data_IF_725177582368
#
_entry.id   IF_725177582368
#
_cell.length_a   1.000
_cell.length_b   1.000
_cell.length_c   1.000
_cell.angle_alpha   90.00
_cell.angle_beta   90.00
_cell.angle_gamma   90.00
#
_symmetry.space_group_name_H-M   'P 1'
#
loop_
_entity.id
_entity.type
_entity.pdbx_description
1 polymer ?
#
# COMPACT_ATOMS: atom_id res chain seq x y z
N UNK A 1 -10.62 -16.66 0.21
CA UNK A 1 -10.89 -16.19 1.92
C UNK A 1 -9.23 -16.62 1.93
N UNK A 2 -8.61 -17.41 1.91
CA UNK A 2 -6.97 -17.33 3.01
C UNK A 2 -5.94 -16.62 2.06
N UNK A 3 -5.73 -16.55 1.03
CA UNK A 3 -5.01 -14.83 0.66
C UNK A 3 -5.37 -13.77 1.78
N UNK A 4 -6.88 -13.51 1.54
CA UNK A 4 -7.75 -12.42 2.28
C UNK A 4 -6.90 -12.15 3.92
N UNK A 5 -7.71 -13.26 4.38
CA UNK A 5 -7.05 -13.59 5.90
C UNK A 5 -5.53 -13.31 6.09
N UNK A 6 -4.27 -14.07 5.05
CA UNK A 6 -3.31 -14.12 5.23
C UNK A 6 -2.38 -12.53 5.32
N UNK A 7 -3.60 -12.08 4.29
CA UNK A 7 -2.60 -10.26 3.93
C UNK A 7 -2.85 -9.56 4.89
N UNK A 8 -4.11 -9.47 5.37
CA UNK A 8 -5.00 -8.58 6.89
C UNK A 8 -3.63 -9.32 8.03
N UNK A 9 -3.32 -10.55 8.48
CA UNK A 9 -2.50 -10.66 9.01
C UNK A 9 -1.12 -10.36 8.97
N UNK A 10 -0.59 -10.76 8.15
CA UNK A 10 0.70 -9.56 7.63
C UNK A 10 0.42 -7.99 7.63
N UNK A 11 -0.40 -7.21 7.45
CA UNK A 11 -0.94 -5.91 7.67
C UNK A 11 -1.08 -5.33 9.02
N UNK A 12 -1.50 -6.53 10.14
CA UNK A 12 -1.55 -6.33 11.18
C UNK A 12 0.00 -6.34 11.97
N UNK A 13 0.70 -6.55 11.18
CA UNK A 13 1.87 -6.97 12.20
C UNK A 13 3.08 -5.53 11.68
N UNK A 14 2.79 -5.09 10.05
CA UNK A 14 3.22 -4.15 9.53
C UNK A 14 3.47 -2.77 10.50
N UNK A 15 2.43 -2.62 10.91
CA UNK A 15 2.83 -1.28 12.23
C UNK A 15 3.66 -1.59 13.07
N UNK A 16 4.18 -2.90 13.55
CA UNK A 16 4.93 -2.87 14.61
C UNK A 16 6.35 -3.07 13.96
N UNK A 17 6.48 -3.96 12.94
CA UNK A 17 7.76 -4.09 11.91
C UNK A 17 8.49 -2.23 11.61
N UNK A 18 7.24 -1.69 11.03
CA UNK A 18 7.42 -0.71 10.63
C UNK A 18 8.58 0.41 11.87
N UNK A 19 7.45 0.78 13.05
CA UNK A 19 7.98 1.39 14.38
C UNK A 19 9.14 0.56 14.71
N UNK A 20 9.37 -0.53 14.54
CA UNK A 20 11.12 -1.05 15.46
C UNK A 20 11.88 -0.70 13.91
N UNK A 21 11.80 -1.05 12.69
CA UNK A 21 12.54 -0.61 11.76
C UNK A 21 12.86 0.79 11.52
N UNK A 22 11.88 1.76 11.99
CA UNK A 22 12.30 3.12 11.49
C UNK A 22 12.71 3.79 13.16
N UNK A 23 13.68 2.92 14.48
CA UNK A 23 14.35 3.38 15.52
C UNK A 23 15.13 3.23 15.19
N UNK A 24 15.40 2.06 13.98
CA UNK A 24 16.94 1.79 13.48
C UNK A 24 17.43 2.51 12.05
N UNK A 25 16.80 2.87 11.43
CA UNK A 25 16.80 3.33 9.98
C UNK A 25 15.80 4.51 9.52
N UNK A 26 16.24 5.36 8.13
CA UNK A 26 15.31 5.89 8.04
C UNK A 26 14.56 5.83 7.05
N UNK A 27 12.92 6.38 7.31
CA UNK A 27 12.27 5.79 6.60
C UNK A 27 12.16 5.93 4.80
N UNK A 28 13.21 6.31 4.22
CA UNK A 28 13.68 6.19 3.00
C UNK A 28 14.68 5.14 2.56
N UNK A 29 15.32 4.83 3.86
CA UNK A 29 16.33 3.70 3.54
C UNK A 29 15.02 2.27 3.75
N UNK A 30 14.28 2.56 4.96
CA UNK A 30 12.98 1.07 4.84
C UNK A 30 12.19 0.76 3.37
N UNK A 31 11.77 2.14 2.77
CA UNK A 31 10.98 1.76 1.66
C UNK A 31 12.24 1.34 0.20
N UNK A 32 13.23 1.94 -0.10
CA UNK A 32 14.57 0.95 -0.68
C UNK A 32 14.39 0.06 -0.60
N UNK A 33 14.63 -0.63 0.96
CA UNK A 33 14.72 -2.23 1.08
C UNK A 33 13.86 -2.69 0.82
N UNK A 34 12.33 -2.39 1.01
CA UNK A 34 11.30 -3.27 1.25
C UNK A 34 10.62 -3.44 -0.30
N UNK A 35 11.12 -2.35 -1.49
CA UNK A 35 11.02 -2.01 -2.64
C UNK A 35 12.26 -3.18 -3.20
N UNK A 36 13.04 -2.82 -2.86
CA UNK A 36 14.35 -4.03 -3.52
C UNK A 36 13.95 -5.59 -3.34
N UNK A 37 13.18 -5.84 -1.75
CA UNK A 37 12.96 -7.05 -1.39
C UNK A 37 11.78 -7.55 -2.24
N UNK A 38 10.85 -6.29 -2.37
CA UNK A 38 9.70 -6.86 -3.35
C UNK A 38 10.05 -7.40 -4.90
N UNK A 39 11.44 -6.54 -5.18
CA UNK A 39 11.25 -6.63 -6.66
C UNK A 39 12.17 -7.95 -6.68
N UNK A 40 13.21 -8.61 -6.24
CA UNK A 40 13.75 -9.54 -6.08
C UNK A 40 12.86 -10.87 -5.79
N UNK A 41 11.75 -10.67 -4.95
CA UNK A 41 10.86 -11.31 -4.38
C UNK A 41 9.73 -12.02 -5.93
N UNK A 42 9.50 -10.98 -6.65
CA UNK A 42 8.63 -10.81 -8.11
C UNK A 42 9.35 -11.73 -8.96
N UNK A 43 10.54 -11.01 -8.95
CA UNK A 43 11.90 -11.38 -10.03
C UNK A 43 12.03 -12.68 -10.00
N UNK A 44 12.20 -13.72 -9.09
CA UNK A 44 12.21 -14.81 -8.64
C UNK A 44 11.20 -15.72 -9.02
N UNK A 45 9.82 -14.96 -8.76
CA UNK A 45 8.29 -16.00 -9.14
C UNK A 45 8.18 -15.60 -10.58
N UNK A 46 8.25 -15.30 -11.37
CA UNK A 46 8.19 -14.65 -12.66
C UNK A 46 9.36 -15.52 -13.66
N UNK A 47 10.99 -15.51 -13.06
CA UNK A 47 12.00 -16.38 -13.34
C UNK A 47 11.63 -17.89 -13.70
N UNK A 48 10.83 -18.45 -12.14
CA UNK A 48 10.26 -19.67 -12.01
C UNK A 48 9.05 -19.90 -12.34
N UNK A 49 7.91 -18.92 -13.31
CA UNK A 49 7.31 -19.51 -13.83
C UNK A 49 7.34 -19.08 -15.65
N UNK A 50 9.03 -19.15 -15.93
CA UNK A 50 9.31 -19.14 -16.71
C UNK A 50 8.80 -17.68 -18.02
N UNK A 51 8.19 -17.16 -17.58
CA UNK A 51 7.47 -15.35 -18.25
C UNK A 51 8.13 -14.55 -18.04
N UNK A 52 9.98 -14.38 -18.07
CA UNK A 52 10.40 -13.47 -18.09
C UNK A 52 10.78 -12.65 -19.24
N UNK A 53 10.49 -13.13 -20.06
CA UNK A 53 10.74 -12.36 -21.98
C UNK A 53 9.37 -11.84 -22.02
N UNK A 54 8.37 -12.43 -21.39
CA UNK A 54 6.68 -11.61 -21.04
C UNK A 54 7.22 -10.33 -20.58
N UNK A 55 7.29 -10.22 -19.79
CA UNK A 55 7.54 -8.89 -18.28
C UNK A 55 8.69 -8.11 -18.87
N UNK A 56 9.56 -8.48 -19.60
CA UNK A 56 10.47 -7.79 -19.90
C UNK A 56 10.22 -6.57 -21.45
N UNK A 57 9.44 -7.40 -21.85
CA UNK A 57 8.73 -7.01 -23.06
C UNK A 57 7.19 -5.77 -23.32
N UNK A 58 6.23 -6.46 -21.78
CA UNK A 58 4.91 -5.42 -21.57
C UNK A 58 5.11 -4.91 -20.23
N UNK A 59 3.93 -4.19 -20.28
CA UNK A 59 3.81 -3.64 -18.82
C UNK A 59 4.41 -2.56 -17.92
N UNK A 60 5.56 -2.13 -19.19
CA UNK A 60 6.57 -1.11 -18.61
C UNK A 60 5.81 0.13 -17.94
N UNK A 61 5.03 0.51 -18.89
CA UNK A 61 3.77 1.94 -18.74
C UNK A 61 3.40 1.55 -17.65
N UNK A 62 2.85 0.36 -17.39
CA UNK A 62 2.21 0.09 -15.86
C UNK A 62 2.47 0.13 -14.61
N UNK A 63 3.97 -0.68 -14.74
CA UNK A 63 4.93 -0.64 -13.89
C UNK A 63 5.86 0.59 -13.47
N UNK A 64 5.98 1.69 -14.35
CA UNK A 64 6.32 2.80 -14.11
C UNK A 64 5.23 3.97 -13.88
N UNK A 65 4.32 3.39 -14.06
CA UNK A 65 3.16 4.52 -12.83
C UNK A 65 2.92 4.05 -12.08
N UNK A 66 2.54 2.31 -11.45
CA UNK A 66 3.21 2.18 -10.49
C UNK A 66 3.83 2.44 -9.38
N UNK A 67 4.66 2.54 -9.88
CA UNK A 67 6.17 2.98 -8.63
C UNK A 67 6.20 4.00 -8.65
N UNK A 68 5.59 5.23 -9.72
CA UNK A 68 4.90 6.00 -9.26
C UNK A 68 4.53 6.66 -8.69
N UNK A 69 3.51 6.11 -8.51
CA UNK A 69 2.14 6.30 -7.54
C UNK A 69 2.56 5.90 -6.21
N UNK A 70 3.09 4.87 -6.28
CA UNK A 70 4.10 4.34 -4.78
C UNK A 70 4.63 3.20 -5.35
N UNK A 71 6.29 3.46 -4.61
CA UNK A 71 6.70 4.30 -3.50
C UNK A 71 6.36 5.55 -3.50
N UNK A 72 7.09 6.16 -5.20
CA UNK A 72 7.05 7.27 -5.03
C UNK A 72 6.66 8.72 -4.30
N UNK A 73 5.75 9.00 -5.40
CA UNK A 73 4.70 10.00 -4.80
C UNK A 73 3.67 9.92 -3.71
N UNK A 74 3.53 8.73 -2.91
CA UNK A 74 2.92 8.40 -2.00
C UNK A 74 3.87 8.72 -0.82
N UNK A 75 5.04 8.20 -0.92
CA UNK A 75 5.88 8.78 -0.40
C UNK A 75 6.55 10.08 0.27
N UNK A 76 6.70 10.88 -1.18
CA UNK A 76 6.88 11.92 -0.71
C UNK A 76 6.09 12.51 -0.17
N UNK A 77 4.68 12.75 -0.75
CA UNK A 77 3.30 13.75 -0.33
C UNK A 77 3.47 12.74 1.53
N UNK A 78 3.97 12.00 1.82
CA UNK A 78 3.56 11.03 3.48
C UNK A 78 5.16 12.05 4.21
N UNK A 79 5.97 12.37 3.68
CA UNK A 79 7.06 13.11 4.18
C UNK A 79 6.93 14.40 4.32
N UNK A 80 6.77 15.11 3.49
CA UNK A 80 5.95 16.33 3.54
C UNK A 80 4.72 16.58 3.73
N UNK A 81 4.09 15.86 4.43
CA UNK A 81 2.92 16.24 5.19
C UNK A 81 3.75 15.45 7.39
N UNK A 82 4.30 14.99 6.75
CA UNK A 82 5.09 14.34 8.62
C UNK A 82 5.91 15.72 9.03
N UNK A 83 6.55 16.59 7.87
CA UNK A 83 7.32 17.45 8.20
C UNK A 83 6.47 18.96 9.03
N UNK A 84 4.89 18.63 8.58
CA UNK A 84 4.30 19.81 8.53
C UNK A 84 2.93 19.52 9.66
N UNK A 85 3.02 17.98 10.36
CA UNK A 85 1.65 17.75 10.58
C UNK A 85 2.47 17.16 12.26
N UNK A 86 1.90 16.75 13.30
CA UNK A 86 2.44 16.52 14.37
C UNK A 86 1.82 14.90 13.91
N UNK A 87 2.92 13.99 14.22
CA UNK A 87 3.08 12.39 14.00
C UNK A 87 1.60 11.62 14.42
N UNK A 88 0.65 11.65 15.15
CA UNK A 88 -0.72 11.44 15.38
C UNK A 88 -1.87 12.09 14.22
N UNK A 89 -1.64 13.02 14.02
CA UNK A 89 -2.74 13.85 12.70
C UNK A 89 -2.38 13.26 11.81
N UNK A 90 -1.04 13.31 11.13
CA UNK A 90 -0.30 12.27 10.08
C UNK A 90 -0.70 10.64 9.69
N UNK A 91 -0.70 10.21 11.20
CA UNK A 91 -1.27 8.79 11.52
C UNK A 91 -2.93 8.59 10.49
N UNK A 92 -3.47 9.20 11.67
CA UNK A 92 -4.80 9.30 11.08
C UNK A 92 -5.11 9.63 9.70
N UNK A 93 -4.85 10.75 9.31
CA UNK A 93 -4.80 10.60 7.79
C UNK A 93 -4.47 9.60 7.20
N UNK A 94 -3.32 8.73 7.07
CA UNK A 94 -2.89 7.77 6.79
C UNK A 94 -3.96 6.92 6.40
N UNK A 95 -4.80 6.13 7.55
CA UNK A 95 -5.71 5.88 7.24
C UNK A 95 -6.95 6.03 6.96
N UNK A 96 -7.16 7.18 6.70
CA UNK A 96 -7.93 7.05 5.83
C UNK A 96 -8.21 6.94 4.14
N UNK A 97 -6.96 6.03 3.50
CA UNK A 97 -6.85 5.66 2.60
C UNK A 97 -7.79 4.50 1.75
N UNK A 98 -7.78 4.11 2.98
CA UNK A 98 -8.77 2.59 2.76
C UNK A 98 -10.34 3.27 2.23
N UNK A 99 -10.65 3.93 3.31
CA UNK A 99 -11.91 4.82 2.91
C UNK A 99 -12.07 5.37 1.47
N UNK A 100 -10.92 6.16 1.17
CA UNK A 100 -10.37 7.17 -0.05
C UNK A 100 -10.70 5.55 -1.11
N UNK A 101 -10.20 4.29 -1.39
CA UNK A 101 -9.62 3.40 -2.35
C UNK A 101 -11.18 2.75 -2.23
N UNK A 102 -12.13 2.87 -1.21
CA UNK A 102 -13.17 2.43 -1.66
C UNK A 102 -14.19 3.28 -2.10
N UNK A 103 -14.44 4.99 -1.85
CA UNK A 103 -14.85 5.44 -2.50
C UNK A 103 -14.47 5.25 -4.36
N UNK A 104 -13.41 5.46 -4.70
CA UNK A 104 -12.58 5.42 -5.71
C UNK A 104 -12.92 4.64 -6.42
N UNK A 105 -13.64 3.31 -5.78
CA UNK A 105 -13.48 2.09 -6.53
C UNK A 105 -14.80 1.96 -7.15
N UNK A 106 -15.47 3.18 -6.70
CA UNK A 106 -16.99 3.25 -7.76
C UNK A 106 -17.07 4.13 -8.72
N UNK A 107 -16.33 5.19 -9.41
CA UNK A 107 -15.84 6.01 -10.54
C UNK A 107 -14.67 5.41 -11.67
N UNK A 108 -14.26 4.05 -10.57
CA UNK A 108 -13.04 4.09 -11.64
C UNK A 108 -12.79 2.27 -11.78
N UNK A 109 -13.40 1.56 -11.03
CA UNK A 109 -13.83 0.07 -11.13
C UNK A 109 -15.54 -0.09 -12.32
N UNK A 110 -16.53 1.02 -11.96
CA UNK A 110 -17.75 0.73 -12.08
C UNK A 110 -18.33 -0.22 -11.03
N UNK A 111 -18.20 -0.33 -9.60
CA UNK A 111 -18.47 -0.83 -8.92
C UNK A 111 -19.82 -0.05 -8.06
N UNK A 112 -20.94 -0.93 -8.14
CA UNK A 112 -22.01 0.19 -7.44
C UNK A 112 -21.76 -0.70 -5.61
N UNK A 113 -21.53 0.72 -5.01
CA UNK A 113 -21.15 0.27 -3.32
C UNK A 113 -22.63 0.09 -3.31
N UNK A 114 -23.15 -1.30 -2.51
CA UNK A 114 -24.06 -1.57 -1.91
C UNK A 114 -24.76 -0.71 -0.32
N UNK A 115 -25.54 -0.12 -0.10
CA UNK A 115 -25.47 0.25 1.10
C UNK A 115 -25.40 -0.08 2.15
N UNK A 116 -24.86 -1.67 1.79
CA UNK A 116 -23.93 -2.64 3.06
C UNK A 116 -22.68 -2.51 2.88
N UNK A 117 -21.81 -1.73 1.54
CA UNK A 117 -20.50 -2.45 1.71
C UNK A 117 -20.63 -0.53 2.36
N UNK A 118 -20.93 0.46 2.06
CA UNK A 118 -20.48 1.78 2.96
C UNK A 118 -21.28 1.68 4.57
N UNK A 119 -22.25 1.15 4.83
CA UNK A 119 -22.88 0.99 6.45
C UNK A 119 -20.55 -0.10 7.03
N UNK A 120 -20.55 -0.97 6.44
CA UNK A 120 -19.40 -1.64 6.79
C UNK A 120 -18.18 -0.77 6.86
N UNK A 121 -17.75 -0.10 5.63
CA UNK A 121 -17.26 0.82 5.72
C UNK A 121 -16.93 2.10 6.65
N UNK A 122 -18.61 2.48 7.23
CA UNK A 122 -18.18 3.38 8.25
C UNK A 122 -18.21 3.11 9.46
N UNK A 123 -18.57 1.39 9.68
CA UNK A 123 -18.55 0.64 11.00
C UNK A 123 -16.98 0.46 11.30
N UNK A 124 -16.33 0.02 9.84
CA UNK A 124 -14.57 -0.37 9.86
C UNK A 124 -14.14 1.00 10.45
N UNK A 125 -14.21 1.98 9.95
CA UNK A 125 -13.73 3.15 9.86
C UNK A 125 -13.65 3.72 11.64
N UNK A 126 -14.74 3.51 11.88
CA UNK A 126 -15.30 3.54 13.54
C UNK A 126 -14.42 3.36 14.39
N UNK A 127 -13.97 2.00 13.86
CA UNK A 127 -13.10 1.20 14.99
C UNK A 127 -11.48 1.20 14.45
N UNK A 128 -10.92 2.34 13.76
CA UNK A 128 -9.58 2.73 13.64
C UNK A 128 -9.44 3.82 14.38
N UNK A 129 -10.30 4.91 14.74
CA UNK A 129 -10.47 6.14 16.01
C UNK A 129 -9.65 5.32 17.48
#
# INVERSE_FOLDING_TARGET
MFYGLGAVALWSTVATAFKVALSQMSPLELIWLASLVSWLLMGALVIRQGRLMEALRHGWRTAAWAGLMNPVAYYLVLFGAYDRLPGQEAMALNYTWALAMAFLAVPILGQRLTRMDVAAGLIAYAGVW
#
